data_IF_716313264358
#
_entry.id   IF_716313264358
#
_cell.length_a   1.000
_cell.length_b   1.000
_cell.length_c   1.000
_cell.angle_alpha   90.00
_cell.angle_beta   90.00
_cell.angle_gamma   90.00
#
_symmetry.space_group_name_H-M   'P 1'
#
loop_
_entity.id
_entity.type
_entity.pdbx_description
1 polymer ?
#
# COMPACT_ATOMS: atom_id res chain seq x y z
N UNK A 1 -8.03 -6.29 -3.35
CA UNK A 1 -7.48 -4.97 -3.75
C UNK A 1 -5.90 -5.30 -4.64
N UNK A 2 -5.85 -4.88 -5.84
CA UNK A 2 -4.72 -4.65 -6.41
C UNK A 2 -5.19 -3.97 -7.61
N UNK A 3 -4.83 -2.39 -7.76
CA UNK A 3 -5.11 -1.74 -8.91
C UNK A 3 -3.68 -2.03 -9.68
N UNK A 4 -3.87 -2.73 -10.73
CA UNK A 4 -2.81 -3.39 -11.36
C UNK A 4 -2.51 -2.96 -13.12
N UNK A 5 -3.18 -1.81 -13.43
CA UNK A 5 -2.57 -0.76 -14.34
C UNK A 5 -3.38 0.15 -14.63
N UNK A 6 -2.80 1.14 -14.66
CA UNK A 6 -2.34 2.10 -15.13
C UNK A 6 -3.68 3.32 -15.60
N UNK A 7 -4.75 2.63 -16.10
CA UNK A 7 -6.09 3.04 -16.59
C UNK A 7 -7.35 2.70 -16.45
N UNK A 8 -7.52 2.34 -14.96
CA UNK A 8 -8.82 2.34 -14.83
C UNK A 8 -9.24 1.43 -13.39
N UNK A 9 -9.46 2.38 -12.07
CA UNK A 9 -10.09 1.66 -11.21
C UNK A 9 -11.65 1.21 -11.83
N UNK A 10 -11.81 0.57 -12.24
CA UNK A 10 -12.92 -0.08 -12.73
C UNK A 10 -13.09 -1.46 -11.97
N UNK A 11 -13.93 -1.42 -10.80
CA UNK A 11 -14.30 -3.03 -10.31
C UNK A 11 -14.60 -3.61 -11.47
N UNK A 12 -13.86 -4.83 -11.72
CA UNK A 12 -14.04 -5.91 -12.48
C UNK A 12 -15.76 -6.12 -12.73
N UNK A 13 -16.30 -5.89 -13.94
CA UNK A 13 -17.44 -6.10 -14.16
C UNK A 13 -17.84 -7.44 -13.81
N UNK A 14 -16.97 -8.58 -14.13
CA UNK A 14 -16.93 -9.92 -13.93
C UNK A 14 -15.74 -10.76 -13.61
N UNK A 15 -15.66 -11.55 -13.39
CA UNK A 15 -14.48 -12.38 -13.19
C UNK A 15 -13.64 -13.07 -14.08
N UNK A 16 -14.08 -12.84 -15.47
CA UNK A 16 -13.93 -12.99 -16.41
C UNK A 16 -12.73 -11.90 -16.94
N UNK A 17 -13.31 -10.48 -16.47
CA UNK A 17 -12.42 -9.52 -16.71
C UNK A 17 -10.88 -9.30 -15.71
N UNK A 18 -10.94 -10.36 -15.36
CA UNK A 18 -9.83 -10.56 -13.86
C UNK A 18 -8.40 -10.67 -15.58
N UNK A 19 -7.51 -10.16 -15.62
CA UNK A 19 -6.19 -10.07 -16.13
C UNK A 19 -5.33 -10.97 -15.59
N UNK A 20 -5.01 -12.18 -16.02
CA UNK A 20 -3.93 -12.65 -15.52
C UNK A 20 -3.00 -11.85 -14.61
N UNK A 21 -2.96 -12.13 -13.40
CA UNK A 21 -2.00 -11.33 -12.27
C UNK A 21 -0.73 -12.33 -12.90
N UNK A 22 0.36 -11.51 -13.82
CA UNK A 22 1.32 -11.92 -14.10
C UNK A 22 2.42 -12.62 -13.00
N UNK A 23 2.32 -14.08 -12.78
CA UNK A 23 3.24 -14.77 -11.90
C UNK A 23 4.43 -14.20 -12.08
N UNK A 24 4.96 -13.75 -13.37
CA UNK A 24 6.21 -13.17 -13.73
C UNK A 24 6.53 -12.05 -12.96
N UNK A 25 5.60 -11.44 -13.04
CA UNK A 25 5.74 -9.79 -12.47
C UNK A 25 6.24 -9.64 -10.79
N UNK A 26 5.12 -10.55 -9.90
CA UNK A 26 5.42 -10.84 -9.18
C UNK A 26 6.79 -11.52 -8.62
N UNK A 27 7.32 -12.77 -9.56
CA UNK A 27 8.77 -13.28 -9.16
C UNK A 27 9.18 -12.36 -9.49
N UNK A 28 9.76 -10.94 -10.54
CA UNK A 28 10.32 -10.40 -10.79
C UNK A 28 10.24 -9.31 -9.65
N UNK A 29 9.76 -8.80 -8.80
CA UNK A 29 9.50 -7.77 -7.55
C UNK A 29 10.10 -8.79 -6.35
N UNK A 30 10.10 -10.05 -6.40
CA UNK A 30 10.73 -10.79 -5.39
C UNK A 30 12.09 -10.83 -5.59
N UNK A 31 12.39 -10.73 -6.82
CA UNK A 31 13.94 -10.89 -7.61
C UNK A 31 14.59 -9.41 -6.93
N UNK A 32 13.98 -8.65 -7.41
CA UNK A 32 13.99 -6.83 -6.86
C UNK A 32 14.35 -7.17 -5.68
N UNK A 33 13.28 -7.39 -4.64
CA UNK A 33 13.56 -7.71 -3.01
C UNK A 33 14.68 -8.60 -2.86
N UNK A 34 14.99 -9.96 -3.25
CA UNK A 34 15.86 -10.61 -2.80
C UNK A 34 17.46 -9.66 -3.14
N UNK A 35 17.47 -9.19 -4.33
CA UNK A 35 18.68 -8.31 -4.77
C UNK A 35 18.84 -7.16 -3.65
N UNK A 36 18.06 -6.57 -3.32
CA UNK A 36 18.02 -5.38 -2.05
C UNK A 36 18.28 -6.28 -0.91
N UNK A 37 18.05 -7.23 -0.55
CA UNK A 37 18.46 -7.91 0.25
C UNK A 37 19.87 -8.10 0.66
N UNK A 38 20.26 -8.44 -0.42
CA UNK A 38 21.70 -8.91 -0.36
C UNK A 38 22.61 -7.95 -0.65
N UNK A 39 22.28 -6.71 -1.14
CA UNK A 39 23.10 -5.37 -1.56
C UNK A 39 23.13 -4.97 0.40
N UNK A 40 22.01 -4.56 1.03
CA UNK A 40 22.12 -3.58 1.81
C UNK A 40 22.72 -4.55 3.17
N UNK A 41 22.90 -5.92 3.06
CA UNK A 41 23.10 -6.87 4.29
C UNK A 41 24.92 -7.31 3.55
N UNK A 42 24.69 -8.32 2.83
CA UNK A 42 25.98 -8.33 2.18
C UNK A 42 27.02 -7.59 1.62
N UNK A 43 26.55 -7.11 0.45
CA UNK A 43 26.97 -5.45 -0.04
C UNK A 43 28.32 -4.70 0.47
N UNK A 44 27.70 -4.56 2.01
CA UNK A 44 28.48 -3.97 2.94
C UNK A 44 29.95 -4.40 3.42
N UNK A 45 30.27 -5.55 2.63
CA UNK A 45 31.61 -6.64 3.35
C UNK A 45 32.24 -6.89 4.56
N UNK A 46 31.58 -6.36 5.99
CA UNK A 46 32.43 -6.22 6.70
C UNK A 46 31.12 -5.91 8.33
N UNK A 47 30.69 -6.31 8.94
CA UNK A 47 29.92 -6.53 10.15
C UNK A 47 30.43 -4.85 10.67
N UNK A 48 31.98 -4.23 10.97
CA UNK A 48 31.84 -3.35 11.89
C UNK A 48 31.41 -2.23 10.84
N UNK A 49 31.70 -2.24 9.08
CA UNK A 49 30.80 -1.23 8.06
C UNK A 49 29.06 -1.02 8.49
N UNK A 50 28.47 -2.61 8.61
CA UNK A 50 26.87 -2.57 8.74
C UNK A 50 26.82 -1.80 9.92
N UNK A 51 27.36 -2.23 10.98
CA UNK A 51 27.29 -1.40 12.26
C UNK A 51 27.03 0.43 12.07
N UNK A 52 27.98 0.49 11.68
CA UNK A 52 28.16 2.20 11.13
C UNK A 52 26.86 2.38 10.42
N UNK A 53 26.66 2.14 9.41
CA UNK A 53 25.74 2.06 8.43
C UNK A 53 24.08 2.03 9.14
N UNK A 54 24.10 1.38 10.06
CA UNK A 54 22.91 0.81 10.46
C UNK A 54 23.09 1.13 12.03
N UNK A 55 23.38 1.77 12.66
CA UNK A 55 23.56 2.66 14.07
C UNK A 55 22.32 3.04 14.53
N UNK A 56 21.79 2.82 14.07
CA UNK A 56 20.04 3.46 14.14
C UNK A 56 18.98 2.89 13.20
N UNK A 57 17.84 2.33 14.05
CA UNK A 57 16.68 2.49 13.37
C UNK A 57 16.38 3.41 11.92
N UNK A 58 15.92 2.86 10.90
CA UNK A 58 15.76 4.12 9.74
C UNK A 58 17.20 5.05 9.13
N UNK A 59 18.47 4.25 9.41
CA UNK A 59 19.46 4.60 8.64
C UNK A 59 19.61 3.51 7.67
N UNK A 60 20.48 3.85 7.08
CA UNK A 60 21.17 3.39 6.05
C UNK A 60 20.00 3.78 4.42
N UNK A 61 19.13 3.23 4.19
CA UNK A 61 18.28 3.98 3.29
C UNK A 61 18.98 3.80 1.89
N UNK A 62 18.45 4.73 0.56
CA UNK A 62 18.95 4.20 -0.71
C UNK A 62 19.95 4.43 -0.81
N UNK A 63 20.92 5.19 0.26
CA UNK A 63 22.50 5.15 0.48
C UNK A 63 22.96 3.90 0.30
N UNK A 64 22.41 2.88 1.65
CA UNK A 64 23.14 1.72 1.95
C UNK A 64 22.89 0.63 0.81
N UNK A 65 21.84 0.65 -0.31
CA UNK A 65 21.48 0.00 -1.38
C UNK A 65 22.80 0.48 -2.34
N UNK A 66 22.96 1.90 -3.15
CA UNK A 66 23.61 1.98 -3.71
C UNK A 66 25.01 2.08 -4.04
N UNK A 67 25.44 1.84 -2.25
CA UNK A 67 26.74 1.73 -1.97
C UNK A 67 27.12 0.31 -1.74
N UNK A 68 26.48 -0.86 -1.00
CA UNK A 68 26.58 -2.57 -0.86
C UNK A 68 26.46 -2.82 -2.47
N UNK A 69 24.73 -2.74 -3.12
CA UNK A 69 25.08 -3.43 -4.44
C UNK A 69 26.12 -2.70 -5.38
N UNK A 70 26.49 -1.42 -5.50
CA UNK A 70 27.73 -1.15 -6.14
C UNK A 70 28.78 -1.64 -5.83
N UNK A 71 29.14 -2.03 -4.95
CA UNK A 71 30.40 -3.27 -4.44
C UNK A 71 30.75 -4.80 -4.64
N UNK A 72 28.98 -4.90 -4.55
CA UNK A 72 28.64 -5.98 -5.32
C UNK A 72 28.88 -6.43 -7.06
N UNK A 73 28.33 -5.31 -7.92
CA UNK A 73 28.43 -5.44 -8.89
C UNK A 73 30.26 -4.83 -9.60
N UNK A 74 30.57 -4.30 -8.57
CA UNK A 74 32.15 -4.10 -8.80
C UNK A 74 33.05 -5.47 -8.89
N UNK A 75 32.79 -6.15 -7.24
CA UNK A 75 33.58 -6.87 -7.11
C UNK A 75 33.03 -8.76 -7.96
N UNK A 76 31.75 -8.72 -8.84
CA UNK A 76 30.97 -10.11 -9.07
C UNK A 76 31.48 -9.80 -10.27
N UNK A 77 31.09 -8.81 -11.04
CA UNK A 77 31.30 -8.14 -12.45
C UNK A 77 32.19 -7.35 -13.18
N UNK A 78 32.78 -6.89 -12.23
CA UNK A 78 33.67 -5.91 -12.55
C UNK A 78 33.27 -4.73 -13.55
N UNK A 79 32.34 -4.00 -12.96
CA UNK A 79 31.97 -2.84 -13.58
C UNK A 79 32.45 -1.99 -12.50
N UNK A 80 33.25 -0.79 -13.11
CA UNK A 80 33.79 -0.06 -11.84
C UNK A 80 32.96 0.86 -11.07
N UNK A 81 33.18 1.02 -9.86
CA UNK A 81 32.71 1.46 -8.55
C UNK A 81 31.58 2.92 -8.64
N UNK A 82 32.06 3.43 -9.91
CA UNK A 82 31.05 4.87 -10.16
C UNK A 82 30.47 4.69 -11.16
N UNK A 83 30.35 3.94 -12.31
CA UNK A 83 29.12 3.39 -12.66
C UNK A 83 28.02 2.29 -11.96
N UNK A 84 28.37 1.24 -11.42
CA UNK A 84 27.87 0.86 -10.73
C UNK A 84 26.78 1.37 -9.62
N UNK A 85 27.44 2.76 -8.97
CA UNK A 85 26.38 3.52 -8.28
C UNK A 85 25.34 4.18 -8.75
N UNK A 86 26.03 4.52 -10.49
CA UNK A 86 25.30 5.68 -10.78
C UNK A 86 23.81 4.54 -11.73
N UNK A 87 24.25 3.28 -11.60
CA UNK A 87 23.16 2.72 -12.48
C UNK A 87 21.85 2.16 -11.48
N UNK A 88 22.81 1.76 -10.05
CA UNK A 88 21.70 1.58 -9.03
C UNK A 88 21.16 2.86 -8.36
N UNK A 89 21.54 4.13 -7.76
CA UNK A 89 21.13 5.17 -8.02
C UNK A 89 19.86 6.01 -8.92
N UNK A 90 20.44 5.83 -10.38
CA UNK A 90 19.39 6.00 -11.18
C UNK A 90 17.96 4.96 -11.16
N UNK A 91 18.21 3.84 -11.21
CA UNK A 91 17.22 2.45 -10.37
C UNK A 91 16.11 2.74 -9.47
N UNK A 92 17.20 3.44 -8.28
CA UNK A 92 16.47 3.83 -6.82
C UNK A 92 15.76 4.76 -7.47
N UNK A 93 15.59 5.79 -7.86
CA UNK A 93 15.32 7.20 -8.17
C UNK A 93 13.79 6.95 -9.62
N UNK A 94 14.28 5.94 -10.23
CA UNK A 94 13.19 5.76 -11.17
C UNK A 94 12.43 5.05 -10.99
N UNK A 95 12.82 4.03 -9.83
CA UNK A 95 11.62 2.97 -8.99
C UNK A 95 10.33 4.01 -8.40
N UNK A 96 11.14 5.03 -7.38
CA UNK A 96 10.52 6.41 -6.44
C UNK A 96 9.12 6.69 -7.41
N UNK A 97 9.86 7.48 -8.76
CA UNK A 97 9.48 8.16 -9.54
C UNK A 97 8.09 7.70 -10.20
N UNK A 98 8.23 6.42 -10.64
CA UNK A 98 7.27 5.28 -10.99
C UNK A 98 6.02 5.29 -10.23
N UNK A 99 7.08 4.87 -8.93
CA UNK A 99 5.47 4.90 -7.77
C UNK A 99 4.83 5.51 -7.54
N UNK A 100 5.83 7.55 -7.30
CA UNK A 100 4.96 8.47 -7.14
C UNK A 100 3.88 8.82 -8.57
N UNK A 101 4.33 8.89 -9.72
CA UNK A 101 3.41 9.01 -10.57
C UNK A 101 2.22 8.18 -10.63
N UNK A 102 2.52 6.81 -10.14
CA UNK A 102 1.35 5.94 -9.68
C UNK A 102 0.05 6.22 -9.06
N UNK A 103 0.77 6.82 -8.21
CA UNK A 103 0.32 7.07 -6.49
C UNK A 103 -0.47 8.20 -6.76
N UNK A 104 -0.23 9.31 -7.22
CA UNK A 104 -0.81 10.90 -7.60
C UNK A 104 -1.61 10.59 -8.70
N UNK A 105 -1.60 9.44 -9.44
CA UNK A 105 -2.71 9.21 -10.20
C UNK A 105 -3.78 8.50 -9.36
N UNK A 106 -3.37 7.58 -8.77
CA UNK A 106 -4.39 7.00 -7.75
C UNK A 106 -5.02 7.49 -6.90
N UNK A 107 -4.66 8.71 -6.19
CA UNK A 107 -5.15 10.03 -5.60
C UNK A 107 -5.98 10.54 -5.98
N UNK A 108 -5.97 10.92 -7.35
CA UNK A 108 -6.62 12.05 -7.95
C UNK A 108 -7.98 11.12 -8.40
N UNK A 109 -7.99 9.72 -8.68
CA UNK A 109 -9.34 9.05 -8.66
C UNK A 109 -9.51 8.86 -7.17
N UNK A 110 -9.29 8.19 -6.29
CA UNK A 110 -10.13 8.64 -4.69
C UNK A 110 -10.46 10.11 -4.72
N UNK A 111 -9.96 11.11 -5.11
CA UNK A 111 -10.73 12.22 -4.91
C UNK A 111 -11.72 12.14 -5.71
N UNK A 112 -11.50 12.14 -7.10
CA UNK A 112 -13.09 12.32 -7.86
C UNK A 112 -14.14 11.55 -7.11
N UNK A 113 -13.96 10.41 -6.92
CA UNK A 113 -14.48 9.25 -6.67
C UNK A 113 -15.28 9.65 -5.01
N UNK A 114 -14.33 10.27 -4.17
CA UNK A 114 -15.13 10.93 -2.57
C UNK A 114 -15.86 12.40 -2.83
N UNK A 115 -15.39 13.08 -4.30
CA UNK A 115 -16.74 14.31 -4.73
C UNK A 115 -17.88 13.57 -5.23
N UNK A 116 -17.40 12.73 -5.77
CA UNK A 116 -18.84 12.04 -6.63
C UNK A 116 -19.49 11.43 -5.30
N UNK A 117 -19.41 11.07 -4.13
CA UNK A 117 -20.33 10.54 -3.15
C UNK A 117 -21.31 11.43 -2.68
N UNK A 118 -20.62 12.98 -2.88
CA UNK A 118 -21.45 13.90 -2.28
C UNK A 118 -22.37 14.84 -3.80
N UNK A 119 -22.16 13.70 -4.56
CA UNK A 119 -22.63 14.52 -5.29
C UNK A 119 -21.93 15.83 -6.64
N UNK A 120 -20.53 15.99 -6.08
CA UNK A 120 -19.87 17.21 -6.68
C UNK A 120 -19.01 16.21 -7.74
N UNK A 121 -18.95 17.29 -9.25
CA UNK A 121 -18.18 16.48 -10.03
C UNK A 121 -17.02 17.20 -9.94
N UNK A 122 -15.99 17.13 -9.82
CA UNK A 122 -14.70 17.50 -9.78
C UNK A 122 -13.64 17.05 -10.76
N UNK A 123 -13.33 17.74 -11.96
CA UNK A 123 -12.53 18.25 -13.00
C UNK A 123 -11.24 17.16 -12.67
N UNK A 124 -10.22 16.61 -13.49
CA UNK A 124 -9.38 15.77 -13.21
C UNK A 124 -7.91 16.79 -13.12
N UNK A 125 -8.33 17.98 -13.36
CA UNK A 125 -6.97 18.78 -13.17
C UNK A 125 -7.43 19.43 -11.76
N UNK A 126 -8.85 19.94 -11.29
CA UNK A 126 -8.38 20.74 -10.16
C UNK A 126 -8.21 19.03 -9.00
N UNK A 127 -8.55 17.99 -8.86
CA UNK A 127 -8.26 17.16 -8.25
C UNK A 127 -6.86 16.91 -8.69
N UNK A 128 -6.26 17.17 -9.75
CA UNK A 128 -4.47 16.71 -9.38
C UNK A 128 -3.89 17.91 -8.98
N UNK A 129 -4.31 19.25 -8.80
CA UNK A 129 -4.18 20.25 -8.18
C UNK A 129 -3.85 20.10 -6.66
N UNK A 130 -5.33 19.52 -6.01
CA UNK A 130 -5.74 19.13 -5.01
C UNK A 130 -5.13 17.86 -4.23
N UNK A 131 -4.68 16.75 -5.08
CA UNK A 131 -3.56 15.67 -4.68
C UNK A 131 -2.13 16.57 -4.33
N UNK A 132 -1.72 17.27 -5.75
CA UNK A 132 -0.17 17.49 -5.82
C UNK A 132 -0.44 19.02 -4.30
N UNK A 133 -1.14 19.31 -4.27
CA UNK A 133 -0.93 20.16 -2.70
C UNK A 133 -0.98 19.66 -1.90
N UNK A 134 -2.04 18.87 -1.52
CA UNK A 134 -1.86 18.03 -0.14
C UNK A 134 -0.55 17.26 -0.03
N UNK A 135 -0.21 16.37 -1.29
CA UNK A 135 1.26 15.83 -1.30
C UNK A 135 2.64 16.78 -0.94
N UNK A 136 2.55 18.26 -1.44
CA UNK A 136 3.15 19.02 -1.48
C UNK A 136 3.60 19.47 0.61
N UNK A 137 2.31 19.87 0.85
CA UNK A 137 1.79 20.30 2.03
C UNK A 137 2.56 19.40 3.03
N UNK A 138 2.20 17.72 2.68
CA UNK A 138 2.71 16.82 3.65
C UNK A 138 4.08 16.64 3.71
N UNK A 139 4.56 16.80 2.22
CA UNK A 139 6.07 16.42 2.55
C UNK A 139 7.09 17.29 3.24
N UNK A 140 6.64 19.02 2.98
CA UNK A 140 7.24 20.54 3.52
C UNK A 140 6.76 20.56 4.81
N UNK A 141 5.79 19.62 5.27
CA UNK A 141 5.34 20.06 7.19
C UNK A 141 5.99 19.95 7.89
N UNK A 142 7.49 19.13 7.80
CA UNK A 142 8.83 19.41 8.74
C UNK A 142 9.72 20.30 8.13
N UNK A 143 9.72 21.32 7.26
CA UNK A 143 10.67 22.02 6.79
C UNK A 143 11.14 21.60 5.48
N UNK A 144 11.80 22.31 4.56
CA UNK A 144 12.26 22.11 2.58
C UNK A 144 13.23 20.78 2.96
N UNK A 145 13.56 20.54 3.70
CA UNK A 145 14.40 18.68 3.41
C UNK A 145 13.26 17.76 3.06
N UNK A 146 11.99 18.12 3.30
CA UNK A 146 11.35 17.01 2.59
C UNK A 146 11.00 16.08 3.74
N UNK A 147 11.28 15.82 4.67
CA UNK A 147 10.98 14.90 5.61
C UNK A 147 9.72 14.36 6.18
N UNK A 148 8.72 15.02 5.91
CA UNK A 148 7.07 15.09 6.09
C UNK A 148 6.96 13.81 5.83
N UNK A 149 7.14 13.04 4.73
CA UNK A 149 6.71 11.66 4.74
C UNK A 149 7.11 10.72 5.60
N UNK A 150 8.15 11.00 6.38
CA UNK A 150 8.85 10.05 7.58
C UNK A 150 7.62 10.58 8.31
N UNK A 151 7.08 11.53 8.78
CA UNK A 151 5.87 11.71 9.81
C UNK A 151 5.03 10.96 9.78
N UNK A 152 4.35 10.46 8.59
CA UNK A 152 3.21 9.91 8.22
C UNK A 152 3.31 7.99 8.94
N UNK A 153 4.38 7.88 8.68
CA UNK A 153 5.14 6.29 8.27
C UNK A 153 4.75 5.77 9.00
N UNK A 154 4.90 6.11 10.61
CA UNK A 154 3.90 5.16 11.42
C UNK A 154 2.47 4.61 11.02
N UNK A 155 1.87 5.77 10.20
CA UNK A 155 0.31 4.94 10.17
C UNK A 155 0.72 3.99 8.83
N UNK A 156 1.19 4.22 8.23
CA UNK A 156 1.53 3.45 6.77
C UNK A 156 1.37 1.93 7.20
N UNK A 157 1.95 1.22 8.58
CA UNK A 157 1.67 -0.24 8.51
C UNK A 157 -0.15 -0.39 8.88
N UNK A 158 -0.38 0.24 9.85
CA UNK A 158 -1.40 -0.10 10.39
C UNK A 158 -2.75 0.23 9.47
N UNK A 159 -2.54 0.97 8.93
CA UNK A 159 -3.68 1.12 7.63
C UNK A 159 -3.69 0.51 6.02
N UNK A 160 -2.32 -0.14 6.02
CA UNK A 160 -2.08 -1.01 4.74
C UNK A 160 -2.56 -2.40 5.24
N UNK A 161 -2.66 -2.93 6.73
CA UNK A 161 -3.08 -4.35 7.00
C UNK A 161 -4.65 -3.80 7.12
N UNK A 162 -5.35 -2.99 7.64
CA UNK A 162 -6.79 -2.79 8.01
C UNK A 162 -7.16 -2.86 6.31
N UNK A 163 -6.62 -2.45 5.06
CA UNK A 163 -7.04 -2.72 3.77
C UNK A 163 -6.61 -4.21 3.52
N UNK A 164 -5.86 -5.00 3.84
CA UNK A 164 -5.82 -6.15 3.39
C UNK A 164 -6.99 -6.98 4.40
N UNK A 165 -7.57 -6.55 5.94
CA UNK A 165 -8.65 -6.95 6.38
C UNK A 165 -9.45 -6.78 5.57
N UNK A 166 -10.17 -5.66 4.72
CA UNK A 166 -11.30 -5.26 3.96
C UNK A 166 -11.30 -5.76 2.70
N UNK A 167 -9.77 -6.61 2.71
CA UNK A 167 -9.74 -7.53 1.06
C UNK A 167 -10.02 -8.90 0.99
N UNK A 168 -9.58 -9.28 2.27
CA UNK A 168 -9.97 -10.54 3.27
C UNK A 168 -11.53 -11.11 3.22
N UNK A 169 -12.16 -9.47 3.64
CA UNK A 169 -13.50 -9.80 4.51
C UNK A 169 -14.62 -9.95 2.83
N UNK A 170 -14.07 -8.99 1.70
CA UNK A 170 -14.61 -8.96 0.93
C UNK A 170 -14.62 -10.52 0.15
N UNK A 171 -13.14 -11.15 0.39
CA UNK A 171 -13.06 -12.64 -0.29
C UNK A 171 -14.31 -13.83 0.55
N UNK A 172 -13.94 -13.48 2.04
CA UNK A 172 -15.28 -14.29 2.71
C UNK A 172 -16.60 -13.94 2.57
N UNK A 173 -17.26 -12.87 2.08
CA UNK A 173 -18.42 -12.61 1.62
C UNK A 173 -19.04 -13.37 0.19
N UNK A 174 -17.76 -13.47 -0.77
CA UNK A 174 -17.74 -13.98 -2.00
C UNK A 174 -17.65 -15.64 -1.83
N UNK A 175 -16.72 -16.22 -0.74
CA UNK A 175 -17.13 -17.83 -0.50
C UNK A 175 -18.03 -18.62 0.17
N UNK A 176 -18.99 -17.35 0.97
CA UNK A 176 -19.85 -17.36 1.74
C UNK A 176 -20.98 -17.54 0.77
N UNK A 177 -21.21 -16.51 -0.20
CA UNK A 177 -22.00 -16.53 -1.40
C UNK A 177 -21.94 -17.83 -2.24
N UNK A 178 -20.81 -18.53 -2.73
CA UNK A 178 -20.34 -19.39 -3.41
C UNK A 178 -21.09 -20.96 -2.50
N UNK A 179 -21.20 -20.87 -1.23
CA UNK A 179 -21.29 -21.95 -0.29
C UNK A 179 -20.27 -22.53 -0.14
N UNK A 180 -19.17 -22.27 -0.21
CA UNK A 180 -17.31 -22.70 0.18
C UNK A 180 -16.74 -22.27 1.09
N UNK A 181 -15.84 -22.76 1.54
CA UNK A 181 -14.92 -22.75 2.99
C UNK A 181 -14.52 -21.69 3.36
N UNK A 182 -15.42 -20.95 3.56
CA UNK A 182 -14.72 -19.54 3.92
C UNK A 182 -13.59 -19.29 5.08
N UNK A 183 -13.33 -20.22 5.72
CA UNK A 183 -12.32 -20.48 7.22
C UNK A 183 -11.08 -19.83 6.64
N UNK A 184 -10.70 -19.89 5.41
CA UNK A 184 -9.61 -20.01 4.48
C UNK A 184 -8.87 -18.56 4.60
N UNK A 185 -10.08 -17.66 4.21
CA UNK A 185 -10.18 -15.97 4.11
C UNK A 185 -10.33 -15.65 5.75
N UNK A 186 -11.36 -15.84 6.62
CA UNK A 186 -11.79 -15.69 7.95
C UNK A 186 -10.51 -15.94 8.93
N UNK A 187 -9.75 -16.71 8.61
CA UNK A 187 -9.11 -17.37 9.96
C UNK A 187 -7.76 -15.78 9.85
N UNK A 188 -7.18 -15.95 8.50
CA UNK A 188 -6.12 -14.25 8.27
C UNK A 188 -6.92 -13.59 8.41
N UNK A 189 -8.11 -12.98 8.56
CA UNK A 189 -9.10 -11.45 8.57
C UNK A 189 -9.03 -11.16 9.73
N UNK A 190 -9.29 -12.26 10.57
CA UNK A 190 -9.62 -11.84 12.46
C UNK A 190 -8.21 -11.91 12.64
N UNK A 191 -7.19 -12.36 12.46
CA UNK A 191 -5.62 -12.32 13.29
C UNK A 191 -5.12 -10.95 12.18
N UNK A 192 -5.06 -10.62 11.65
CA UNK A 192 -4.96 -9.54 10.73
C UNK A 192 -5.65 -7.94 11.57
N UNK A 193 -7.48 -8.01 11.61
CA UNK A 193 -7.72 -7.40 11.61
C UNK A 193 -7.47 -7.04 13.21
N UNK A 194 -7.43 -7.94 14.26
CA UNK A 194 -7.43 -7.80 15.63
C UNK A 194 -6.20 -7.34 16.11
N UNK A 195 -4.78 -7.76 15.20
CA UNK A 195 -3.67 -7.39 15.32
C UNK A 195 -3.30 -5.50 15.13
N UNK A 196 -3.87 -5.06 13.87
CA UNK A 196 -3.69 -3.84 13.11
C UNK A 196 -4.50 -3.19 14.22
N UNK A 197 -5.92 -3.40 14.73
CA UNK A 197 -6.87 -2.91 15.08
C UNK A 197 -6.01 -2.86 16.50
N UNK A 198 -5.22 -3.19 17.39
CA UNK A 198 -4.79 -3.56 18.56
C UNK A 198 -3.53 -2.62 18.23
N UNK A 199 -2.99 -2.69 17.61
CA UNK A 199 -1.75 -2.00 17.03
C UNK A 199 -2.12 -0.35 17.12
N UNK A 200 -3.30 0.22 16.06
CA UNK A 200 -3.23 1.56 15.82
C UNK A 200 -3.83 2.14 17.52
N UNK A 201 -4.77 1.40 18.21
CA UNK A 201 -5.16 2.07 19.45
C UNK A 201 -3.90 2.23 20.44
N UNK A 202 -2.40 1.63 20.15
CA UNK A 202 -1.58 1.93 20.85
C UNK A 202 -0.78 3.12 20.60
N UNK A 203 -0.97 3.21 19.02
CA UNK A 203 -0.01 4.05 18.19
C UNK A 203 -0.73 5.64 18.57
N UNK A 204 -2.31 5.40 19.24
CA UNK A 204 -2.98 6.62 19.24
C UNK A 204 -2.81 6.92 20.41
N UNK A 205 -2.46 6.28 21.25
CA UNK A 205 -2.03 6.66 23.16
C UNK A 205 -0.53 7.39 22.64
N UNK A 206 0.25 6.81 22.20
CA UNK A 206 1.74 7.28 21.75
C UNK A 206 1.41 8.85 20.95
N UNK A 207 0.41 9.06 19.93
CA UNK A 207 0.64 9.99 19.48
C UNK A 207 -0.17 11.31 20.52
N UNK A 208 -1.15 10.98 21.37
CA UNK A 208 -1.53 11.55 22.46
C UNK A 208 -0.39 12.08 23.69
N UNK A 209 1.28 11.06 23.80
CA UNK A 209 2.17 11.35 24.94
C UNK A 209 1.87 13.26 25.17
N UNK A 210 2.27 13.66 26.47
CA UNK A 210 2.41 14.37 27.00
C UNK A 210 3.72 15.11 26.43
N UNK A 211 4.54 14.12 26.53
CA UNK A 211 6.04 14.80 26.43
C UNK A 211 6.53 15.19 25.10
N UNK A 212 5.49 14.74 24.07
CA UNK A 212 5.72 14.82 22.36
C UNK A 212 4.36 14.71 21.53
N UNK A 213 3.11 15.50 21.69
CA UNK A 213 2.36 15.22 21.13
C UNK A 213 2.25 15.66 19.51
N UNK A 214 1.75 14.11 18.93
CA UNK A 214 1.37 14.60 17.46
C UNK A 214 0.34 14.90 17.42
N UNK A 215 -0.77 16.04 17.29
CA UNK A 215 -1.90 16.23 16.56
C UNK A 215 -2.42 16.12 15.59
N UNK A 216 -1.28 16.20 14.47
CA UNK A 216 -1.89 15.38 13.21
C UNK A 216 -1.83 13.91 12.38
N UNK A 217 -1.05 13.17 13.73
CA UNK A 217 -1.10 11.78 13.39
C UNK A 217 -2.32 11.17 14.73
N UNK A 218 -2.23 11.63 15.40
CA UNK A 218 -3.70 11.69 16.53
C UNK A 218 -5.26 11.52 15.89
N UNK A 219 -5.19 12.91 14.82
CA UNK A 219 -6.23 13.02 14.25
C UNK A 219 -6.51 12.08 12.92
N UNK A 220 -5.31 11.97 12.12
CA UNK A 220 -5.07 10.73 11.07
C UNK A 220 -6.22 9.63 11.61
N UNK A 221 -5.19 9.03 13.06
CA UNK A 221 -5.55 7.93 13.61
C UNK A 221 -6.86 7.48 13.91
N UNK A 222 -7.59 8.50 14.14
CA UNK A 222 -8.67 8.81 15.14
C UNK A 222 -9.91 8.46 13.97
N UNK A 223 -9.36 9.11 12.79
CA UNK A 223 -10.12 8.57 11.38
C UNK A 223 -10.26 6.96 11.16
N UNK A 224 -9.12 6.56 10.87
CA UNK A 224 -8.40 5.26 10.56
C UNK A 224 -9.46 4.52 11.83
N UNK A 225 -9.77 4.70 12.76
CA UNK A 225 -9.92 4.02 13.92
C UNK A 225 -11.91 3.60 13.34
N UNK A 226 -12.36 4.60 13.18
CA UNK A 226 -13.63 4.79 13.17
C UNK A 226 -13.75 4.33 12.05
N UNK A 227 -13.54 4.46 10.75
CA UNK A 227 -13.26 3.86 9.57
C UNK A 227 -13.35 2.12 9.59
N UNK A 228 -12.03 2.10 10.43
CA UNK A 228 -11.74 0.47 10.78
C UNK A 228 -13.05 -0.33 11.03
N UNK A 229 -13.70 0.38 12.43
CA UNK A 229 -15.25 0.05 13.37
C UNK A 229 -16.26 -0.36 12.23
N UNK A 230 -16.40 1.16 11.37
CA UNK A 230 -17.55 0.75 10.45
C UNK A 230 -17.57 0.08 9.29
N UNK A 231 -16.15 -0.32 8.41
CA UNK A 231 -15.96 -0.94 7.53
C UNK A 231 -16.34 -2.51 8.45
N UNK A 232 -15.31 -2.92 9.71
CA UNK A 232 -15.76 -4.33 9.82
C UNK A 232 -17.23 -4.44 10.11
N UNK A 233 -18.17 -3.55 10.53
CA UNK A 233 -19.61 -3.77 10.96
C UNK A 233 -20.47 -4.29 9.51
N UNK A 234 -20.12 -3.35 8.56
CA UNK A 234 -20.61 -3.23 7.12
C UNK A 234 -20.38 -4.65 6.97
N UNK A 235 -18.82 -5.42 7.35
CA UNK A 235 -18.53 -6.45 6.63
C UNK A 235 -19.23 -7.63 7.34
N UNK A 236 -19.20 -7.41 8.41
CA UNK A 236 -19.94 -8.33 9.40
C UNK A 236 -21.25 -8.24 8.99
N UNK A 237 -22.36 -7.58 8.39
CA UNK A 237 -23.72 -7.40 7.78
C UNK A 237 -23.55 -8.16 6.64
N UNK A 238 -22.47 -7.60 5.83
CA UNK A 238 -22.42 -8.06 4.29
C UNK A 238 -22.32 -9.66 4.33
N UNK A 239 -21.38 -10.17 5.45
CA UNK A 239 -21.34 -11.89 5.27
C UNK A 239 -22.87 -12.49 5.90
N UNK A 240 -23.23 -11.88 6.89
CA UNK A 240 -24.87 -12.66 7.37
C UNK A 240 -25.65 -12.62 6.41
N UNK A 241 -26.02 -11.41 5.36
CA UNK A 241 -26.92 -11.13 4.05
C UNK A 241 -26.08 -12.32 3.25
N UNK A 242 -24.97 -12.25 3.03
CA UNK A 242 -24.46 -13.80 2.06
C UNK A 242 -24.60 -14.96 2.73
N UNK A 243 -24.77 -15.68 4.22
CA UNK A 243 -25.28 -16.57 4.10
C UNK A 243 -26.51 -17.03 4.74
N UNK A 244 -27.67 -15.67 4.37
CA UNK A 244 -29.04 -16.39 4.41
C UNK A 244 -29.57 -16.03 3.03
N UNK A 245 -28.50 -15.39 2.26
CA UNK A 245 -29.24 -14.73 0.33
C UNK A 245 -28.89 -16.39 -0.47
N UNK A 246 -30.12 -16.92 -1.42
CA UNK A 246 -30.19 -18.13 -2.08
C UNK A 246 -28.38 -17.51 -2.77
N UNK A 247 -27.97 -19.21 -2.69
CA UNK A 247 -26.50 -19.02 -3.06
C UNK A 247 -26.27 -18.59 -4.68
N UNK A 248 -25.62 -18.03 -4.56
CA UNK A 248 -24.96 -17.63 -6.33
C UNK A 248 -24.90 -18.65 -7.52
N UNK A 249 -25.67 -18.81 -8.29
CA UNK A 249 -24.80 -20.17 -9.28
C UNK A 249 -23.29 -19.88 -9.61
N UNK A 250 -22.25 -21.04 -9.47
CA UNK A 250 -21.02 -21.09 -10.01
C UNK A 250 -20.66 -19.75 -11.06
N UNK A 251 -21.49 -19.80 -12.11
CA UNK A 251 -21.02 -19.01 -13.24
C UNK A 251 -21.98 -17.55 -13.27
N UNK A 252 -22.53 -17.06 -11.84
CA UNK A 252 -23.55 -16.14 -11.88
C UNK A 252 -22.55 -14.99 -12.66
N UNK A 253 -21.03 -14.78 -11.66
CA UNK A 253 -20.43 -13.66 -12.18
C UNK A 253 -20.15 -13.83 -13.82
N UNK A 254 -20.10 -15.20 -14.18
CA UNK A 254 -19.72 -14.77 -15.65
C UNK A 254 -20.78 -14.59 -16.61
N UNK A 255 -21.98 -14.48 -16.15
CA UNK A 255 -23.29 -13.85 -16.97
C UNK A 255 -24.00 -12.79 -16.38
N UNK A 256 -22.65 -11.68 -15.85
CA UNK A 256 -23.25 -10.52 -15.45
C UNK A 256 -23.36 -9.89 -16.58
N UNK A 257 -24.71 -8.91 -17.17
CA UNK A 257 -24.17 -7.48 -18.09
C UNK A 257 -23.85 -7.03 -18.16
N UNK A 258 -22.74 -6.31 -18.14
CA UNK A 258 -21.90 -5.42 -18.20
C UNK A 258 -22.69 -4.04 -18.06
N UNK A 259 -23.24 -3.54 -17.69
CA UNK A 259 -23.90 -1.77 -17.54
C UNK A 259 -22.61 -0.81 -17.32
N UNK A 260 -22.37 -0.48 -18.25
CA UNK A 260 -21.36 0.25 -18.42
C UNK A 260 -21.83 1.63 -18.17
N UNK A 261 -21.77 2.72 -16.91
CA UNK A 261 -21.81 3.91 -16.59
C UNK A 261 -21.17 4.99 -17.77
N UNK A 262 -22.40 4.85 -18.53
CA UNK A 262 -21.77 5.88 -19.37
C UNK A 262 -21.01 7.23 -18.74
N UNK A 263 -20.02 7.37 -18.67
CA UNK A 263 -18.99 9.04 -17.77
C UNK A 263 -18.50 9.39 -18.96
#
# INVERSE_FOLDING_TARGET
GIVSSGTSSKQLDKETDARFVGYFGAVGEGLLSLGTILAVAGGLGSVARWEEVYSAFGQGGVNAFVEGGGRLMEQGIGLPASLSATVLATMAVLFAATTMDTGMRLMRFVVTEAAGSVNIQVNKFIATIVVVGIGMAMTFSQGLEGGGGMRIWPLFGTTNQLLASLTLSIIGVMLIRKRRNPLPALLPLILVFVMSFWAAIEQLFSFADPANPDWLLFGLDVIIIISSIWVAIEAFFAMRKAAVDPPEPENADEMLEVVREDV
#
